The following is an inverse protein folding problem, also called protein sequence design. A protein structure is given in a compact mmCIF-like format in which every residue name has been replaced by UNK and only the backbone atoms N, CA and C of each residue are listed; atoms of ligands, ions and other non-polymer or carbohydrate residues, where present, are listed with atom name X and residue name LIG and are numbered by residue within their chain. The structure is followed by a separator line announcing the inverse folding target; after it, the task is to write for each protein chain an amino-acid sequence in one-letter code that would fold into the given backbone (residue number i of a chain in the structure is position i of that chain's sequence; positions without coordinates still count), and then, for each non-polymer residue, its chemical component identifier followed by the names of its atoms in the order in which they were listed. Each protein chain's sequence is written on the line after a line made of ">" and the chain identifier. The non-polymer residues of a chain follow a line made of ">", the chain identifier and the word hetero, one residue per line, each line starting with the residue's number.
data_IF_656159624582
#
_entry.id   IF_656159624582
#
_cell.length_a   1.000
_cell.length_b   1.000
_cell.length_c   1.000
_cell.angle_alpha   90.00
_cell.angle_beta   90.00
_cell.angle_gamma   90.00
#
_symmetry.space_group_name_H-M   'P 1'
#
loop_
_entity.id
_entity.type
_entity.pdbx_description
1 polymer ?
#
# COMPACT_ATOMS: atom_id res chain seq x y z
N UNK A 1 -19.76 46.28 13.76
CA UNK A 1 -19.45 44.47 13.50
C UNK A 1 -19.43 44.09 12.21
N UNK A 2 -18.32 44.10 11.98
CA UNK A 2 -18.22 43.66 10.33
C UNK A 2 -17.79 42.14 10.50
N UNK A 3 -18.98 41.65 9.82
CA UNK A 3 -18.83 39.56 9.55
C UNK A 3 -17.40 39.54 9.02
N UNK A 4 -16.38 38.88 9.21
CA UNK A 4 -15.58 38.26 8.56
C UNK A 4 -15.96 37.25 7.49
N UNK A 5 -15.24 37.43 5.87
CA UNK A 5 -15.85 36.78 5.00
C UNK A 5 -15.01 35.78 4.49
N UNK A 6 -14.16 34.82 5.64
CA UNK A 6 -13.76 33.79 5.34
C UNK A 6 -14.17 32.67 4.40
N UNK A 7 -13.61 31.99 3.24
CA UNK A 7 -13.83 31.17 2.60
C UNK A 7 -13.87 30.25 3.75
N UNK A 8 -15.09 29.21 3.52
CA UNK A 8 -14.82 27.79 3.82
C UNK A 8 -14.71 26.78 3.07
N UNK A 9 -14.55 25.52 3.98
CA UNK A 9 -14.05 24.53 2.63
C UNK A 9 -14.34 24.00 1.87
N UNK A 10 -15.76 24.61 1.72
CA UNK A 10 -16.90 23.70 0.81
C UNK A 10 -16.47 25.42 -0.08
N UNK A 11 -16.35 26.23 0.14
CA UNK A 11 -16.04 27.27 -1.27
C UNK A 11 -14.53 27.07 -1.94
N UNK A 12 -13.63 26.83 -1.29
CA UNK A 12 -12.17 26.45 -2.03
C UNK A 12 -12.47 25.07 -2.69
N UNK A 13 -13.13 23.94 -2.44
CA UNK A 13 -13.84 22.39 -3.32
C UNK A 13 -14.48 23.14 -4.22
N UNK A 14 -15.38 24.00 -4.42
CA UNK A 14 -15.93 24.30 -5.10
C UNK A 14 -15.21 25.32 -6.61
N UNK A 15 -14.37 26.06 -5.91
CA UNK A 15 -13.24 27.28 -6.82
C UNK A 15 -12.20 26.35 -7.42
N UNK A 16 -12.08 24.69 -6.80
CA UNK A 16 -10.70 24.26 -7.40
C UNK A 16 -11.12 23.04 -8.47
N UNK A 17 -12.50 22.88 -8.58
CA UNK A 17 -13.48 21.94 -9.13
C UNK A 17 -13.38 22.82 -10.40
N UNK A 18 -14.26 24.39 -10.22
CA UNK A 18 -14.40 24.81 -11.49
C UNK A 18 -13.00 25.42 -12.40
N UNK A 19 -11.99 25.73 -11.89
CA UNK A 19 -10.44 25.23 -12.21
C UNK A 19 -10.25 24.67 -13.40
N UNK A 20 -10.66 23.55 -13.17
CA UNK A 20 -9.92 22.05 -13.85
C UNK A 20 -10.92 22.06 -15.18
N UNK A 21 -12.05 23.14 -15.59
CA UNK A 21 -12.56 22.65 -16.81
C UNK A 21 -11.94 23.87 -17.91
N UNK A 22 -11.38 24.79 -17.71
CA UNK A 22 -10.99 26.00 -18.46
C UNK A 22 -9.45 25.75 -19.49
N UNK A 23 -9.35 24.42 -19.32
CA UNK A 23 -8.28 24.51 -20.39
C UNK A 23 -7.81 23.48 -21.02
N UNK A 24 -9.08 23.22 -21.61
CA UNK A 24 -9.14 22.42 -22.96
C UNK A 24 -9.73 23.50 -24.18
N UNK A 25 -8.76 24.02 -24.10
CA UNK A 25 -9.35 24.93 -25.66
C UNK A 25 -7.81 25.59 -25.88
N UNK A 26 -7.23 25.11 -26.67
CA UNK A 26 -6.20 26.22 -27.26
C UNK A 26 -4.78 25.20 -27.75
N UNK A 27 -4.22 24.57 -28.34
CA UNK A 27 -2.74 23.86 -28.36
C UNK A 27 -2.49 23.20 -29.69
N UNK A 28 -1.24 23.90 -30.32
CA UNK A 28 -0.84 22.78 -31.16
C UNK A 28 -0.13 21.76 -30.87
N UNK A 29 0.10 20.89 -31.87
CA UNK A 29 0.76 19.39 -31.41
C UNK A 29 2.38 19.64 -31.40
N UNK A 30 2.68 19.66 -30.17
CA UNK A 30 4.14 19.49 -30.07
C UNK A 30 4.05 17.72 -29.74
N UNK A 31 4.87 17.38 -31.06
CA UNK A 31 5.39 16.00 -31.31
C UNK A 31 6.90 16.33 -29.67
N UNK A 32 6.22 15.43 -28.87
CA UNK A 32 6.91 14.83 -27.52
C UNK A 32 6.64 13.57 -27.02
N UNK A 33 7.00 12.05 -27.29
CA UNK A 33 6.93 11.31 -26.98
C UNK A 33 6.05 11.12 -25.10
N UNK A 34 5.05 10.94 -25.61
CA UNK A 34 4.37 11.01 -24.03
C UNK A 34 4.81 10.22 -23.21
N UNK A 35 4.99 10.58 -21.99
CA UNK A 35 5.09 10.11 -20.97
C UNK A 35 3.63 10.03 -20.24
N UNK A 36 2.58 9.34 -20.50
CA UNK A 36 1.66 8.76 -20.34
C UNK A 36 1.77 8.35 -18.54
N UNK A 37 1.20 10.02 -18.24
CA UNK A 37 1.37 9.62 -16.62
C UNK A 37 0.38 8.55 -16.61
N UNK A 38 0.27 7.43 -16.49
CA UNK A 38 -0.57 6.64 -16.03
C UNK A 38 -1.68 6.75 -14.65
N UNK A 39 -2.41 7.89 -14.62
CA UNK A 39 -3.16 8.13 -13.54
C UNK A 39 -3.07 6.77 -12.28
N UNK A 40 -2.92 7.28 -11.15
CA UNK A 40 -2.29 6.31 -10.05
C UNK A 40 -3.84 5.33 -10.21
N UNK A 41 -3.52 3.93 -10.22
CA UNK A 41 -4.61 2.73 -10.17
C UNK A 41 -5.39 3.17 -9.34
N UNK A 42 -6.35 3.40 -8.95
CA UNK A 42 -7.75 3.77 -8.31
C UNK A 42 -7.38 1.80 -7.85
N UNK A 43 -7.26 1.60 -6.89
CA UNK A 43 -7.49 0.40 -6.76
C UNK A 43 -9.31 -0.22 -6.97
N UNK A 44 -9.24 -0.76 -8.04
CA UNK A 44 -10.65 -1.26 -8.20
C UNK A 44 -11.57 -2.45 -7.14
N UNK A 45 -10.68 -2.37 -6.29
CA UNK A 45 -10.77 -3.11 -4.52
C UNK A 45 -11.72 -2.79 -3.72
N UNK A 46 -11.79 -3.41 -2.89
CA UNK A 46 -12.39 -3.34 -1.82
C UNK A 46 -12.45 -2.20 -1.03
N UNK A 47 -13.92 -1.37 -0.88
CA UNK A 47 -13.41 0.28 -0.31
C UNK A 47 -13.67 -0.55 1.19
N UNK A 48 -12.32 0.28 2.00
CA UNK A 48 -12.73 -0.69 3.84
C UNK A 48 -13.55 0.69 4.35
N UNK A 49 -14.68 -0.20 4.61
CA UNK A 49 -15.93 0.60 5.62
C UNK A 49 -15.21 0.66 7.39
N UNK A 50 -15.67 1.52 7.64
CA UNK A 50 -15.55 1.74 9.12
C UNK A 50 -15.56 0.88 10.26
N UNK A 51 -16.31 -0.81 9.95
CA UNK A 51 -16.37 -1.75 10.33
C UNK A 51 -15.54 -2.92 9.43
N UNK A 52 -14.84 -2.77 8.87
CA UNK A 52 -13.98 -3.80 8.29
C UNK A 52 -12.60 -3.67 8.63
N UNK A 53 -12.02 -5.00 8.35
CA UNK A 53 -10.49 -4.77 9.28
C UNK A 53 -9.14 -4.69 8.12
N UNK A 54 -8.46 -4.06 8.53
CA UNK A 54 -7.13 -3.69 7.47
C UNK A 54 -6.75 -5.03 7.56
N UNK A 55 -6.36 -5.48 6.46
CA UNK A 55 -5.50 -7.00 5.89
C UNK A 55 -4.23 -6.61 6.10
N UNK A 56 -3.20 -7.15 6.55
CA UNK A 56 -2.07 -7.19 5.98
C UNK A 56 -1.09 -8.41 5.43
N UNK A 57 -0.52 -8.11 4.34
CA UNK A 57 0.47 -9.45 3.55
C UNK A 57 1.84 -8.74 4.24
N UNK A 58 2.75 -10.02 4.46
CA UNK A 58 4.02 -9.35 5.03
C UNK A 58 5.29 -10.10 3.97
N UNK A 59 6.01 -9.36 3.70
CA UNK A 59 7.10 -9.91 2.82
C UNK A 59 8.18 -9.91 3.59
N UNK A 60 9.56 -10.40 3.67
CA UNK A 60 10.14 -11.32 4.05
C UNK A 60 10.35 -11.07 5.38
N UNK A 61 10.21 -12.52 6.24
CA UNK A 61 9.69 -12.53 7.76
C UNK A 61 10.81 -12.96 8.19
N UNK A 62 11.78 -12.25 8.09
CA UNK A 62 13.39 -12.24 9.24
C UNK A 62 12.97 -11.48 10.35
N UNK A 63 14.26 -11.11 10.64
CA UNK A 63 14.37 -10.75 12.01
C UNK A 63 13.43 -9.20 12.93
N UNK A 64 13.76 -8.56 11.60
CA UNK A 64 12.41 -7.06 11.61
C UNK A 64 11.59 -7.63 11.44
N UNK A 65 10.96 -8.52 10.54
CA UNK A 65 9.20 -8.03 10.41
C UNK A 65 8.66 -8.95 11.44
N UNK A 66 9.97 -9.46 12.59
CA UNK A 66 8.76 -10.37 13.61
C UNK A 66 8.38 -9.43 14.72
N UNK A 67 9.33 -8.14 14.45
CA UNK A 67 8.17 -6.59 15.47
C UNK A 67 7.37 -6.57 14.67
N UNK A 68 7.20 -6.39 13.31
CA UNK A 68 5.86 -5.70 12.91
C UNK A 68 4.66 -6.79 13.09
N UNK A 69 4.77 -8.05 12.67
CA UNK A 69 4.11 -8.74 12.90
C UNK A 69 3.56 -9.29 14.43
N UNK A 70 4.33 -8.86 15.30
CA UNK A 70 3.93 -9.00 16.51
C UNK A 70 2.97 -7.62 16.96
N UNK A 71 3.03 -6.21 16.77
CA UNK A 71 2.75 -5.16 16.83
C UNK A 71 0.89 -5.74 16.09
N UNK A 72 1.11 -6.04 14.96
CA UNK A 72 -0.13 -6.06 13.69
C UNK A 72 -1.10 -7.01 15.05
N UNK A 73 -0.43 -8.33 15.15
CA UNK A 73 -0.84 -9.48 16.17
C UNK A 73 -1.86 -8.86 17.60
N UNK A 74 -0.92 -7.98 18.16
CA UNK A 74 -1.50 -7.05 19.47
C UNK A 74 -2.35 -6.43 19.17
N UNK A 75 -2.55 -5.38 17.87
CA UNK A 75 -4.00 -4.72 17.37
C UNK A 75 -4.82 -5.59 17.71
N UNK A 76 -4.60 -6.55 16.56
CA UNK A 76 -5.55 -7.47 16.46
C UNK A 76 -6.23 -7.85 17.62
N UNK A 77 -5.48 -8.18 18.45
CA UNK A 77 -5.83 -8.75 20.03
C UNK A 77 -7.32 -7.59 20.56
N UNK A 78 -6.30 -6.54 20.72
CA UNK A 78 -6.76 -5.48 21.38
C UNK A 78 -8.23 -4.50 20.91
N UNK A 79 -8.16 -4.81 19.61
CA UNK A 79 -9.19 -4.09 18.68
C UNK A 79 -9.75 -4.35 17.75
N UNK A 80 -9.14 -5.86 16.76
CA UNK A 80 -9.93 -6.81 16.18
C UNK A 80 -10.15 -5.64 14.49
N UNK A 81 -9.47 -4.67 14.54
CA UNK A 81 -9.35 -3.86 13.65
C UNK A 81 -8.49 -3.77 12.18
N UNK A 82 -7.72 -4.95 12.46
CA UNK A 82 -6.44 -5.45 11.63
C UNK A 82 -6.32 -6.71 11.70
N UNK A 83 -5.90 -7.76 10.61
CA UNK A 83 -5.31 -9.05 10.40
C UNK A 83 -4.25 -9.41 9.62
N UNK A 84 -3.42 -9.97 10.17
CA UNK A 84 -2.80 -10.91 8.70
C UNK A 84 -3.37 -12.05 8.10
N UNK A 85 -2.98 -11.65 6.66
CA UNK A 85 -3.66 -12.54 5.59
C UNK A 85 -2.71 -13.33 4.98
N UNK A 86 -1.28 -12.66 4.55
CA UNK A 86 -0.67 -13.58 3.97
C UNK A 86 0.43 -13.22 4.68
N UNK A 87 1.64 -14.15 4.40
CA UNK A 87 3.11 -13.56 4.68
C UNK A 87 4.12 -14.61 3.17
N UNK A 88 5.30 -13.98 3.34
CA UNK A 88 6.14 -14.78 2.47
C UNK A 88 7.19 -14.01 2.92
N UNK A 89 8.19 -15.46 2.44
CA UNK A 89 9.79 -15.82 2.66
C UNK A 89 10.27 -16.56 1.58
N UNK A 90 11.28 -16.19 1.36
CA UNK A 90 12.47 -17.39 0.98
C UNK A 90 12.93 -18.71 1.09
N UNK A 91 12.70 -18.16 2.57
CA UNK A 91 13.21 -19.38 3.86
C UNK A 91 12.56 -20.29 4.16
N UNK A 92 12.13 -21.27 3.62
CA UNK A 92 10.99 -22.24 4.45
C UNK A 92 10.71 -22.52 5.81
N UNK A 93 11.91 -21.83 6.83
CA UNK A 93 12.09 -21.66 8.33
C UNK A 93 11.43 -20.93 8.88
N UNK A 94 11.77 -19.50 7.51
CA UNK A 94 11.43 -18.18 8.48
C UNK A 94 9.17 -18.14 7.67
N UNK A 95 9.32 -18.59 6.91
CA UNK A 95 7.95 -18.71 6.47
C UNK A 95 7.20 -19.33 7.57
N UNK A 96 7.56 -20.77 7.83
CA UNK A 96 6.71 -21.63 9.06
C UNK A 96 6.92 -21.05 10.64
N UNK A 97 7.72 -20.00 10.49
CA UNK A 97 7.60 -19.38 11.98
C UNK A 97 6.62 -18.01 12.08
N UNK A 98 6.75 -17.54 10.74
CA UNK A 98 5.57 -16.45 10.54
C UNK A 98 4.32 -16.94 10.39
N UNK A 99 4.02 -17.84 9.73
CA UNK A 99 2.72 -18.20 9.69
C UNK A 99 2.14 -19.13 11.43
N UNK A 100 3.21 -19.38 11.97
CA UNK A 100 2.72 -19.97 13.52
C UNK A 100 2.42 -18.50 13.99
N UNK A 101 3.28 -17.53 14.16
CA UNK A 101 3.12 -16.07 14.56
C UNK A 101 1.60 -15.61 14.44
N UNK A 102 1.57 -15.67 13.19
CA UNK A 102 -0.11 -14.53 12.56
C UNK A 102 -0.95 -15.97 12.37
N UNK A 103 -1.04 -17.27 12.33
CA UNK A 103 -2.35 -18.24 12.37
C UNK A 103 -2.82 -18.36 11.05
N UNK A 104 -2.15 -17.73 9.65
CA UNK A 104 -2.42 -17.44 8.43
C UNK A 104 -2.38 -19.21 8.47
N UNK A 105 -3.32 -19.25 7.36
CA UNK A 105 -3.94 -20.67 6.63
C UNK A 105 -2.63 -21.17 5.93
N UNK A 106 -2.11 -22.53 5.50
CA UNK A 106 -0.92 -23.26 4.88
C UNK A 106 -1.23 -22.30 3.26
N UNK A 107 -2.07 -21.99 2.87
CA UNK A 107 -2.58 -21.47 1.35
C UNK A 107 -2.09 -20.16 1.33
N UNK A 108 -1.88 -20.07 2.07
CA UNK A 108 -1.68 -18.24 2.42
C UNK A 108 -0.34 -17.85 2.34
N UNK A 109 0.86 -18.52 2.49
CA UNK A 109 2.21 -18.93 2.87
C UNK A 109 2.56 -18.85 1.45
N UNK A 110 3.32 -17.85 1.10
CA UNK A 110 4.03 -17.76 -0.24
C UNK A 110 5.68 -18.13 -0.40
N UNK A 111 6.16 -18.40 -1.28
CA UNK A 111 7.51 -18.31 -1.60
C UNK A 111 7.78 -17.22 -2.56
N UNK A 112 6.99 -16.87 -3.48
CA UNK A 112 7.23 -15.50 -4.46
C UNK A 112 6.22 -14.19 -3.63
N UNK A 113 6.87 -13.13 -3.73
CA UNK A 113 6.43 -11.79 -2.99
C UNK A 113 5.16 -11.54 -3.80
N UNK A 114 5.09 -11.65 -4.85
CA UNK A 114 4.26 -11.07 -6.13
C UNK A 114 2.82 -11.85 -5.93
N UNK A 115 2.89 -12.94 -5.35
CA UNK A 115 1.45 -13.81 -4.85
C UNK A 115 1.03 -12.76 -3.84
N UNK A 116 1.43 -12.60 -2.84
CA UNK A 116 1.27 -11.94 -2.01
C UNK A 116 0.45 -10.14 -2.26
N UNK A 117 1.46 -9.93 -3.05
CA UNK A 117 0.84 -8.46 -3.54
C UNK A 117 -0.69 -8.70 -4.90
N UNK A 118 -0.60 -9.56 -5.50
CA UNK A 118 -2.07 -10.05 -6.29
C UNK A 118 -2.82 -10.30 -5.37
N UNK A 119 -2.83 -10.71 -3.94
CA UNK A 119 -4.17 -11.19 -3.56
C UNK A 119 -5.02 -9.89 -3.59
N UNK A 120 -6.34 -10.19 -3.43
CA UNK A 120 -7.69 -9.04 -3.44
C UNK A 120 -8.05 -8.42 -2.51
N UNK A 121 -7.42 -9.45 -1.38
CA UNK A 121 -7.92 -9.63 0.06
C UNK A 121 -6.80 -8.45 0.64
N UNK A 122 -5.86 -8.67 -0.34
CA UNK A 122 -4.56 -7.75 0.84
C UNK A 122 -4.45 -5.95 1.00
N UNK A 123 -5.15 -5.53 1.60
CA UNK A 123 -5.49 -3.90 1.78
C UNK A 123 -3.40 -3.60 1.74
N UNK A 124 -2.90 -3.79 2.81
CA UNK A 124 -1.35 -3.29 2.81
C UNK A 124 -0.91 -4.36 3.19
N UNK A 125 0.77 -4.10 2.13
CA UNK A 125 2.20 -4.73 2.53
C UNK A 125 3.25 -4.09 3.11
N UNK A 126 3.73 -5.12 3.95
CA UNK A 126 4.73 -4.69 4.72
C UNK A 126 5.83 -5.56 4.26
N UNK A 127 7.01 -4.51 3.98
CA UNK A 127 8.19 -4.64 3.30
C UNK A 127 9.81 -4.23 4.20
N UNK A 128 10.24 -5.87 4.59
CA UNK A 128 11.36 -5.84 5.32
C UNK A 128 12.33 -7.31 4.70
N UNK A 129 12.24 -7.10 3.45
CA UNK A 129 13.56 -8.34 2.82
C UNK A 129 14.60 -7.02 2.86
N UNK A 130 15.75 -7.81 2.33
CA UNK A 130 17.04 -7.61 2.15
C UNK A 130 17.19 -5.75 0.82
N UNK A 131 17.75 -5.18 1.71
CA UNK A 131 17.60 -3.51 0.70
C UNK A 131 17.48 -3.48 -0.66
N UNK A 132 18.50 -4.17 -1.38
CA UNK A 132 17.45 -4.55 -2.96
C UNK A 132 17.11 -5.12 -3.44
N UNK A 133 16.01 -5.73 -2.55
CA UNK A 133 14.12 -5.63 -3.43
C UNK A 133 13.70 -5.34 -2.64
N UNK A 134 13.60 -3.74 -1.80
CA UNK A 134 12.83 -2.72 -1.40
C UNK A 134 12.53 -2.26 -2.37
N UNK A 135 12.82 -1.35 -3.40
CA UNK A 135 12.36 -0.60 -4.35
C UNK A 135 11.43 -1.25 -5.76
N UNK A 136 11.87 -3.24 -5.74
CA UNK A 136 10.89 -3.25 -6.76
C UNK A 136 9.74 -4.34 -6.11
N UNK A 137 9.69 -4.61 -5.00
CA UNK A 137 8.87 -4.98 -4.09
C UNK A 137 7.79 -4.10 -3.69
N UNK A 138 8.15 -2.84 -3.50
CA UNK A 138 7.44 -1.95 -3.54
C UNK A 138 6.64 -1.36 -4.80
N UNK A 139 7.43 -1.04 -5.73
CA UNK A 139 6.44 -0.68 -7.00
C UNK A 139 5.73 -1.89 -7.22
N UNK A 140 5.99 -2.89 -7.44
CA UNK A 140 5.03 -4.18 -7.35
C UNK A 140 3.59 -4.39 -6.72
N UNK A 141 4.02 -3.95 -5.49
CA UNK A 141 2.46 -3.95 -4.63
C UNK A 141 2.01 -2.58 -4.96
N UNK A 142 2.35 -1.72 -5.23
CA UNK A 142 1.63 -0.31 -5.42
C UNK A 142 1.39 -0.61 -7.01
N UNK A 143 1.50 -0.52 -7.72
CA UNK A 143 0.81 -1.59 -8.94
C UNK A 143 -0.41 -2.47 -8.84
N UNK A 144 -0.69 -2.80 -7.93
CA UNK A 144 -1.51 -3.62 -7.50
C UNK A 144 -2.32 -2.81 -6.40
N UNK A 145 -2.31 -2.00 -6.50
CA UNK A 145 -3.09 -1.20 -5.60
C UNK A 145 -3.03 -1.05 -4.06
N UNK A 146 -2.06 -1.78 -3.23
CA UNK A 146 -1.53 -1.80 -1.75
C UNK A 146 -1.17 -0.46 -1.78
N UNK A 147 -1.42 -0.85 -0.68
CA UNK A 147 -0.71 0.05 0.46
C UNK A 147 0.59 -0.09 0.77
N UNK A 148 1.89 0.30 1.05
CA UNK A 148 2.91 0.14 1.80
C UNK A 148 3.59 0.45 2.99
N UNK A 149 4.06 -0.49 3.81
CA UNK A 149 5.11 0.03 4.94
C UNK A 149 6.47 -0.58 4.23
N UNK A 150 7.25 0.21 4.34
CA UNK A 150 8.57 0.02 3.84
C UNK A 150 9.33 0.02 4.69
N UNK A 151 10.31 -1.31 5.23
CA UNK A 151 11.57 -0.91 5.93
C UNK A 151 13.02 0.18 5.17
N UNK A 152 13.33 0.77 6.11
CA UNK A 152 14.85 1.61 5.78
C UNK A 152 15.81 0.42 5.23
N UNK A 153 16.68 0.90 4.13
CA UNK A 153 16.25 2.44 3.47
C UNK A 153 15.58 1.86 2.22
N UNK A 154 14.90 3.05 1.84
CA UNK A 154 13.87 2.82 0.71
C UNK A 154 14.30 1.84 -0.38
N UNK A 155 15.74 2.66 -0.93
CA UNK A 155 16.26 2.09 -2.09
C UNK A 155 18.18 2.00 -1.90
N UNK A 156 18.50 0.62 -2.47
CA UNK A 156 19.50 0.76 -2.47
C UNK A 156 20.61 1.59 -3.06
N UNK A 157 20.54 2.34 -4.28
CA UNK A 157 21.10 3.28 -5.11
C UNK A 157 19.56 4.36 -4.95
N UNK A 158 20.17 5.59 -5.62
CA UNK A 158 19.49 6.57 -5.99
C UNK A 158 19.74 6.76 -7.62
N UNK A 159 19.66 6.27 -8.10
CA UNK A 159 19.97 6.29 -9.74
C UNK A 159 18.57 5.93 -10.11
#
# INVERSE_FOLDING_TARGET
>A
MTKSNDPTRRDFIRQVSAGAMAVAGAGSPLSGEGVTRQAPAVSKGRVIGANDRINFGFVGCGGRMNAHIRRVMERNKERGDVQAVAVNDIWDKRKQRAREATGVDQRSVYHDYREVCARPDVDVVVIASPDHWHHLQTLDALRNGKDVYLEKPMTYTVD
#
